data_IF_442325256539
#
_entry.id   IF_442325256539
#
_cell.length_a   1.000
_cell.length_b   1.000
_cell.length_c   1.000
_cell.angle_alpha   90.00
_cell.angle_beta   90.00
_cell.angle_gamma   90.00
#
_symmetry.space_group_name_H-M   'P 1'
#
loop_
_entity.id
_entity.type
_entity.pdbx_description
1 polymer ?
#
# COMPACT_ATOMS: atom_id res chain seq x y z
N UNK A 1 -29.96 47.58 14.88
CA UNK A 1 -31.22 47.77 15.38
C UNK A 1 -31.45 47.30 16.53
N UNK A 2 -30.89 46.58 17.20
CA UNK A 2 -31.33 46.38 18.65
C UNK A 2 -30.61 47.55 19.48
N UNK A 3 -29.34 47.80 18.95
CA UNK A 3 -28.47 49.16 20.11
C UNK A 3 -29.55 50.00 19.94
N UNK A 4 -30.20 50.55 18.76
CA UNK A 4 -30.90 52.05 18.63
C UNK A 4 -32.68 51.87 19.42
N UNK A 5 -32.82 50.43 19.61
CA UNK A 5 -34.54 50.44 20.48
C UNK A 5 -34.24 50.49 22.01
N UNK A 6 -32.95 49.86 22.29
CA UNK A 6 -32.91 49.76 24.11
C UNK A 6 -30.96 49.97 24.30
N UNK A 7 -30.61 51.23 24.34
CA UNK A 7 -29.22 51.42 24.13
C UNK A 7 -28.68 50.92 25.85
N UNK A 8 -29.49 50.74 26.51
CA UNK A 8 -28.45 50.35 27.99
C UNK A 8 -28.82 48.74 28.29
N UNK A 9 -29.37 48.12 26.83
CA UNK A 9 -29.50 46.56 26.81
C UNK A 9 -28.13 46.02 27.63
N UNK A 10 -27.63 45.69 28.54
CA UNK A 10 -26.93 44.57 29.14
C UNK A 10 -26.06 43.13 27.98
N UNK A 11 -26.38 42.92 26.85
CA UNK A 11 -25.97 42.81 25.96
C UNK A 11 -25.49 43.61 24.87
N UNK A 12 -25.44 44.92 24.56
CA UNK A 12 -25.03 46.03 24.34
C UNK A 12 -23.91 46.52 24.54
N UNK A 13 -24.04 46.87 26.07
CA UNK A 13 -23.36 47.35 26.91
C UNK A 13 -21.96 46.63 27.48
N UNK A 14 -22.53 44.79 27.83
CA UNK A 14 -21.23 44.33 27.40
C UNK A 14 -21.57 43.02 27.20
N UNK A 15 -20.28 42.88 26.53
CA UNK A 15 -20.33 41.72 25.63
C UNK A 15 -19.94 40.39 26.79
N UNK A 16 -19.32 40.59 27.48
CA UNK A 16 -19.09 39.21 28.54
C UNK A 16 -20.20 38.56 28.69
N UNK A 17 -21.37 39.46 28.88
CA UNK A 17 -22.94 38.53 29.37
C UNK A 17 -23.16 38.18 28.30
N UNK A 18 -23.01 38.19 27.02
CA UNK A 18 -23.69 37.96 25.97
C UNK A 18 -23.76 35.77 25.82
N UNK A 19 -23.29 34.81 26.55
CA UNK A 19 -23.20 34.21 26.48
C UNK A 19 -22.26 33.19 25.43
N UNK A 20 -21.34 34.12 24.75
CA UNK A 20 -20.56 33.70 23.92
C UNK A 20 -19.02 33.03 24.70
N UNK A 21 -19.29 31.65 24.70
CA UNK A 21 -18.08 30.68 25.76
C UNK A 21 -16.45 31.61 25.17
N UNK A 22 -15.80 32.13 25.94
CA UNK A 22 -14.67 32.71 25.71
C UNK A 22 -13.70 31.49 24.59
N UNK A 23 -13.46 31.54 23.90
CA UNK A 23 -12.69 31.23 22.93
C UNK A 23 -11.62 31.06 23.97
N UNK A 24 -11.11 30.14 24.86
CA UNK A 24 -10.34 29.19 25.59
C UNK A 24 -9.26 28.81 24.76
N UNK A 25 -8.37 29.00 24.31
CA UNK A 25 -7.31 29.16 23.42
C UNK A 25 -6.61 27.19 24.17
N UNK A 26 -7.88 26.73 24.50
CA UNK A 26 -7.19 25.25 23.58
C UNK A 26 -5.75 25.52 22.69
N UNK A 27 -4.87 25.39 23.31
CA UNK A 27 -3.69 25.58 22.59
C UNK A 27 -3.72 23.62 22.24
N UNK A 28 -4.90 24.04 21.40
CA UNK A 28 -4.71 22.65 20.22
C UNK A 28 -3.24 22.77 19.42
N UNK A 29 -2.59 21.84 19.49
CA UNK A 29 -0.98 22.01 18.86
C UNK A 29 -1.46 22.25 17.62
N UNK A 30 -1.52 23.38 17.07
CA UNK A 30 -1.70 23.89 15.78
C UNK A 30 -0.19 23.07 14.79
N UNK A 31 -0.90 22.14 13.89
CA UNK A 31 0.13 21.62 13.33
C UNK A 31 1.22 22.21 12.47
N UNK A 32 1.09 23.17 12.56
CA UNK A 32 2.28 24.49 11.72
C UNK A 32 3.50 24.35 11.82
N UNK A 33 3.88 23.96 13.02
CA UNK A 33 5.10 24.21 13.23
C UNK A 33 6.23 22.92 13.30
N UNK A 34 5.93 21.37 13.62
CA UNK A 34 6.61 20.56 13.05
C UNK A 34 7.37 20.15 11.80
N UNK A 35 8.60 19.85 12.18
CA UNK A 35 9.78 19.19 11.22
C UNK A 35 9.31 18.02 10.85
N UNK A 36 8.59 17.71 9.58
CA UNK A 36 8.19 15.92 9.56
C UNK A 36 9.21 15.79 8.70
N UNK A 37 10.25 16.31 8.41
CA UNK A 37 11.36 15.80 7.58
C UNK A 37 12.31 14.78 8.69
N UNK A 38 12.47 14.88 10.14
CA UNK A 38 12.54 14.04 10.72
C UNK A 38 12.11 13.35 11.15
N UNK A 39 12.80 12.03 11.33
CA UNK A 39 11.47 10.78 11.50
C UNK A 39 11.15 10.28 12.91
N UNK A 40 11.53 10.91 13.87
CA UNK A 40 11.31 10.60 15.18
C UNK A 40 9.98 11.50 15.26
N UNK A 41 9.76 12.66 14.14
CA UNK A 41 8.96 13.94 14.86
C UNK A 41 7.75 12.96 13.87
N UNK A 42 8.17 12.37 12.73
CA UNK A 42 7.03 11.88 11.93
C UNK A 42 6.21 10.60 12.75
N UNK A 43 7.10 9.84 14.04
CA UNK A 43 6.79 8.93 14.54
C UNK A 43 6.09 9.13 15.31
N UNK A 44 6.12 10.59 16.20
CA UNK A 44 5.37 10.46 16.97
C UNK A 44 4.00 11.15 16.63
N UNK A 45 4.02 11.49 15.43
CA UNK A 45 2.67 11.78 14.93
C UNK A 45 1.63 10.79 14.76
N UNK A 46 1.70 9.41 15.12
CA UNK A 46 1.09 8.12 15.07
C UNK A 46 0.59 7.92 16.38
N UNK A 47 0.48 8.36 17.85
CA UNK A 47 -0.46 8.52 19.06
C UNK A 47 -1.40 7.98 18.75
N UNK A 48 -1.99 7.20 19.12
CA UNK A 48 -3.47 6.62 18.99
C UNK A 48 -3.78 6.18 17.55
N UNK A 49 -2.99 5.75 16.31
CA UNK A 49 -3.13 4.95 15.32
C UNK A 49 -3.79 4.38 15.38
N UNK A 50 -5.37 4.46 14.56
CA UNK A 50 -6.14 3.14 14.41
C UNK A 50 -5.90 1.82 14.38
N UNK A 51 -4.61 1.39 13.10
CA UNK A 51 -4.41 0.46 12.53
C UNK A 51 -3.24 -0.32 12.91
N UNK A 52 -2.90 -0.34 14.08
CA UNK A 52 -1.50 -1.18 14.34
C UNK A 52 -1.13 -1.97 13.94
N UNK A 53 -2.54 -3.08 14.32
CA UNK A 53 -2.10 -4.54 13.79
C UNK A 53 -2.18 -4.70 12.04
N UNK A 54 -2.56 -3.70 11.31
CA UNK A 54 -2.32 -3.57 9.98
C UNK A 54 -1.35 -3.29 9.48
N UNK A 55 -0.88 -1.76 9.94
CA UNK A 55 0.42 -1.37 9.25
C UNK A 55 1.48 -0.75 10.11
N UNK A 56 2.01 -1.07 10.97
CA UNK A 56 3.53 -0.74 11.61
C UNK A 56 3.52 0.85 11.92
N UNK A 57 3.32 1.93 12.82
CA UNK A 57 3.90 3.45 12.76
C UNK A 57 5.09 3.18 12.31
N UNK A 58 5.99 2.70 12.86
CA UNK A 58 7.37 2.95 12.80
C UNK A 58 7.55 2.20 10.92
N UNK A 59 6.90 1.60 10.21
CA UNK A 59 7.08 1.35 8.77
C UNK A 59 6.93 2.71 8.17
N UNK A 60 5.64 2.98 8.60
CA UNK A 60 5.20 4.41 7.89
C UNK A 60 5.96 5.35 7.88
N UNK A 61 6.43 5.67 9.48
CA UNK A 61 7.31 7.07 9.31
C UNK A 61 8.99 6.98 8.74
N UNK A 62 9.07 5.19 8.42
CA UNK A 62 10.63 5.02 7.85
C UNK A 62 10.32 5.40 6.39
N UNK A 63 9.27 5.37 6.17
CA UNK A 63 8.23 4.78 4.77
C UNK A 63 8.68 6.93 4.47
N UNK A 64 8.83 7.51 5.25
CA UNK A 64 8.15 9.02 4.94
C UNK A 64 7.20 9.45 5.35
N UNK A 65 6.10 8.97 5.91
CA UNK A 65 4.82 9.50 6.29
C UNK A 65 4.91 9.60 7.77
N UNK A 66 3.56 10.78 7.75
CA UNK A 66 2.83 11.34 9.33
C UNK A 66 1.83 11.00 9.04
N UNK A 67 0.87 10.95 10.02
CA UNK A 67 -0.30 11.04 10.74
C UNK A 67 -0.96 12.15 10.32
N UNK A 68 -2.45 12.51 9.81
CA UNK A 68 -2.72 13.22 9.59
C UNK A 68 -4.16 13.46 10.51
N UNK A 69 -4.21 12.54 11.84
CA UNK A 69 -5.08 12.20 12.51
C UNK A 69 -6.24 12.15 12.41
N UNK A 70 -6.72 12.11 10.88
CA UNK A 70 -8.24 11.84 10.28
C UNK A 70 -8.10 10.03 9.85
N UNK A 71 -8.91 9.06 11.00
CA UNK A 71 -8.40 7.51 10.40
C UNK A 71 -7.39 7.23 10.09
N UNK A 72 -6.91 6.28 9.13
CA UNK A 72 -5.92 6.19 8.50
C UNK A 72 -5.20 6.78 7.08
N UNK A 73 -5.42 8.34 7.83
CA UNK A 73 -4.94 8.88 6.63
C UNK A 73 -3.31 9.22 6.76
N UNK A 74 -2.07 9.18 5.70
CA UNK A 74 -1.03 9.40 5.92
C UNK A 74 -0.68 10.15 4.99
N UNK A 75 0.28 11.26 5.39
CA UNK A 75 0.92 12.07 4.55
C UNK A 75 2.30 11.98 4.34
N UNK A 76 2.77 12.12 3.52
CA UNK A 76 4.70 11.95 3.02
C UNK A 76 5.09 13.94 3.23
N UNK A 77 6.18 13.84 3.84
CA UNK A 77 6.67 15.11 4.59
C UNK A 77 7.77 15.41 3.33
N UNK A 78 7.88 14.76 2.01
CA UNK A 78 8.56 15.24 1.48
C UNK A 78 8.09 15.64 -0.01
N UNK A 79 6.88 14.63 -0.79
CA UNK A 79 6.28 14.65 -1.60
C UNK A 79 4.91 15.42 -1.45
N UNK A 80 4.76 15.39 -0.31
CA UNK A 80 3.51 16.19 0.25
C UNK A 80 2.44 14.88 0.08
N UNK A 81 2.48 14.17 -1.26
CA UNK A 81 1.04 13.17 -1.32
C UNK A 81 0.48 12.06 -0.23
N UNK A 82 -0.41 11.80 -0.08
CA UNK A 82 -1.51 11.34 0.67
C UNK A 82 -1.58 9.61 0.27
N UNK A 83 -1.72 8.88 1.24
CA UNK A 83 -1.97 7.28 1.32
C UNK A 83 -2.78 7.00 2.21
N UNK A 84 -3.93 6.58 2.35
CA UNK A 84 -5.07 6.05 2.89
C UNK A 84 -5.71 4.41 2.75
N UNK A 85 -6.51 3.82 3.49
CA UNK A 85 -7.32 2.60 3.51
C UNK A 85 -6.15 1.94 3.29
N UNK A 86 -5.11 1.81 4.15
CA UNK A 86 -3.68 1.01 4.47
C UNK A 86 -4.76 -0.76 4.56
N UNK A 87 -4.37 -2.07 4.19
CA UNK A 87 -4.37 -3.31 3.80
C UNK A 87 -3.38 -4.07 4.82
N UNK A 88 -3.65 -5.45 4.95
CA UNK A 88 -2.93 -6.02 5.84
C UNK A 88 -1.47 -6.42 4.81
N UNK A 89 -1.51 -6.42 3.65
CA UNK A 89 -0.48 -6.45 2.69
C UNK A 89 0.09 -5.44 2.13
N UNK A 90 -0.44 -4.62 2.52
CA UNK A 90 0.47 -3.22 2.00
C UNK A 90 2.03 -3.33 2.82
N UNK A 91 3.07 -2.56 2.13
CA UNK A 91 4.39 -2.44 2.32
C UNK A 91 4.39 -0.54 2.01
N UNK A 92 4.86 -0.04 3.03
CA UNK A 92 4.79 0.82 2.81
C UNK A 92 5.64 2.24 1.80
N UNK A 93 7.24 1.41 1.73
CA UNK A 93 7.76 1.88 0.60
C UNK A 93 7.95 1.33 -0.41
N UNK A 94 6.93 0.15 -0.67
CA UNK A 94 6.06 0.07 -2.23
C UNK A 94 4.76 0.56 -2.20
N UNK A 95 4.24 0.91 -1.34
CA UNK A 95 2.76 1.76 -2.15
C UNK A 95 3.47 3.24 -2.14
N UNK A 96 4.24 3.85 -1.46
CA UNK A 96 4.97 5.25 -1.16
C UNK A 96 5.60 5.30 -3.08
N UNK A 97 6.31 4.35 -3.48
CA UNK A 97 7.08 4.21 -4.56
C UNK A 97 5.63 4.45 -5.80
N UNK A 98 4.87 3.42 -5.83
CA UNK A 98 3.63 3.22 -6.32
C UNK A 98 2.68 4.03 -6.63
N UNK A 99 2.55 4.85 -6.36
CA UNK A 99 1.59 6.08 -5.84
C UNK A 99 2.44 7.34 -6.06
N UNK A 100 3.25 7.91 -5.58
CA UNK A 100 4.06 9.16 -6.22
C UNK A 100 6.13 8.63 -6.52
N UNK A 101 5.85 8.05 -7.45
CA UNK A 101 7.10 7.47 -8.27
C UNK A 101 8.29 8.54 -8.18
N UNK A 102 7.42 10.22 -8.60
CA UNK A 102 8.54 10.86 -8.57
C UNK A 102 8.83 12.04 -7.15
N UNK A 103 8.80 11.44 -5.85
CA UNK A 103 9.20 11.98 -4.62
C UNK A 103 10.53 11.82 -4.21
N UNK A 104 10.73 12.85 -4.15
CA UNK A 104 12.30 13.01 -3.50
C UNK A 104 12.97 11.91 -2.84
N UNK A 105 12.09 11.24 -1.69
CA UNK A 105 12.45 10.59 -0.75
C UNK A 105 12.55 8.88 -1.03
N UNK A 106 11.48 9.22 -2.10
CA UNK A 106 11.44 7.57 -3.17
C UNK A 106 12.41 7.33 -4.02
N UNK A 107 13.17 8.61 -5.32
CA UNK A 107 13.95 8.30 -5.81
C UNK A 107 15.48 8.20 -4.83
N UNK A 108 15.75 8.83 -4.05
CA UNK A 108 17.14 8.94 -3.35
C UNK A 108 17.02 7.72 -2.14
N UNK A 109 15.84 7.53 -0.93
CA UNK A 109 16.06 6.53 0.03
C UNK A 109 15.15 5.06 -0.08
N UNK A 110 14.08 5.03 -0.58
CA UNK A 110 13.21 3.88 -0.51
C UNK A 110 13.83 3.20 -1.63
N UNK A 111 14.27 3.89 -3.30
CA UNK A 111 14.31 2.82 -3.98
C UNK A 111 15.98 1.73 -3.87
N UNK A 112 16.70 2.83 -2.81
CA UNK A 112 18.15 2.03 -2.69
C UNK A 112 17.60 0.78 -1.38
N UNK A 113 16.26 1.27 -0.55
CA UNK A 113 16.38 0.29 0.12
C UNK A 113 15.50 -1.15 -0.32
N UNK A 114 15.14 -1.02 -1.08
CA UNK A 114 14.09 -1.67 -2.39
C UNK A 114 15.25 -2.62 -3.07
N UNK A 115 16.15 -2.19 -3.35
CA UNK A 115 17.35 -2.83 -4.22
C UNK A 115 17.90 -3.54 -3.28
N UNK A 116 18.62 -2.72 -2.17
CA UNK A 116 20.12 -2.83 -1.30
C UNK A 116 19.42 -3.66 -0.35
N UNK A 117 18.14 -4.78 -0.24
CA UNK A 117 17.86 -5.91 0.45
C UNK A 117 18.00 -7.08 -0.14
N UNK A 118 19.18 -7.81 -0.39
CA UNK A 118 20.00 -8.89 -0.77
C UNK A 118 19.09 -10.02 -0.42
N UNK A 119 17.93 -10.50 -0.61
CA UNK A 119 16.80 -10.87 -0.27
C UNK A 119 16.08 -11.00 -1.69
N UNK A 120 16.10 -11.53 -2.27
CA UNK A 120 15.30 -11.17 -3.98
C UNK A 120 13.80 -11.45 -3.21
N UNK A 121 13.29 -9.98 -3.96
CA UNK A 121 11.58 -9.98 -3.64
C UNK A 121 10.96 -11.38 -4.22
N UNK A 122 10.32 -11.95 -3.76
CA UNK A 122 9.95 -13.03 -4.21
C UNK A 122 9.13 -12.81 -5.49
N UNK A 123 9.12 -13.36 -6.31
CA UNK A 123 8.79 -12.96 -7.98
C UNK A 123 7.89 -12.36 -8.11
N UNK A 124 6.58 -12.87 -7.25
CA UNK A 124 5.42 -12.39 -7.35
C UNK A 124 5.17 -10.87 -7.19
N UNK A 125 5.94 -9.99 -6.34
CA UNK A 125 5.50 -8.47 -6.16
C UNK A 125 6.41 -7.88 -7.09
N UNK A 126 7.69 -8.39 -7.56
CA UNK A 126 7.97 -7.35 -8.79
C UNK A 126 7.52 -7.71 -10.45
N UNK A 127 6.99 -8.94 -10.37
CA UNK A 127 6.08 -9.51 -11.67
C UNK A 127 4.55 -8.66 -12.10
N UNK A 128 3.87 -8.29 -10.55
CA UNK A 128 2.90 -7.46 -10.34
C UNK A 128 3.12 -5.62 -10.80
N UNK A 129 4.50 -5.47 -9.78
CA UNK A 129 4.71 -4.39 -10.53
C UNK A 129 5.42 -3.95 -12.26
N UNK A 130 5.82 -4.93 -12.67
CA UNK A 130 6.49 -4.88 -13.94
C UNK A 130 4.99 -4.69 -15.10
N UNK A 131 4.08 -5.65 -14.54
CA UNK A 131 3.01 -5.88 -16.02
C UNK A 131 2.51 -4.61 -15.29
N UNK A 132 2.32 -3.73 -14.77
CA UNK A 132 1.41 -2.05 -14.62
C UNK A 132 2.66 -1.31 -15.65
N UNK A 133 3.56 -1.40 -14.95
CA UNK A 133 4.59 -0.57 -16.25
C UNK A 133 4.45 -0.91 -17.78
N UNK A 134 4.81 -2.26 -17.81
CA UNK A 134 4.52 -2.39 -19.44
C UNK A 134 3.34 -2.12 -20.03
N UNK A 135 2.24 -2.00 -19.48
CA UNK A 135 1.19 -1.80 -19.88
C UNK A 135 1.42 -0.10 -20.81
N UNK A 136 1.87 0.73 -20.34
CA UNK A 136 1.91 2.06 -20.48
C UNK A 136 3.19 2.33 -21.24
N UNK A 137 4.22 1.45 -21.65
CA UNK A 137 5.27 2.28 -22.31
C UNK A 137 5.15 0.26 -23.73
N UNK A 138 4.64 1.05 -24.39
CA UNK A 138 4.68 0.34 -25.99
C UNK A 138 6.53 0.60 -26.26
N UNK A 139 7.51 -0.43 -25.57
CA UNK A 139 8.95 -0.50 -26.25
C UNK A 139 8.99 -1.36 -27.95
N UNK A 140 8.96 -0.62 -28.49
CA UNK A 140 9.02 -1.36 -29.86
C UNK A 140 10.57 -1.74 -30.03
N UNK A 141 11.07 -2.76 -28.81
CA UNK A 141 12.68 -3.40 -29.34
C UNK A 141 12.69 -4.23 -29.23
N UNK A 142 13.60 -4.77 -30.14
CA UNK A 142 13.52 -6.08 -31.03
C UNK A 142 14.75 -6.92 -30.28
N UNK A 143 13.40 -7.85 -29.16
CA UNK A 143 14.10 -8.93 -28.41
C UNK A 143 15.10 -9.75 -28.78
N UNK A 144 15.28 -10.06 -29.67
CA UNK A 144 15.88 -10.97 -30.65
C UNK A 144 17.48 -11.16 -30.38
N UNK A 145 17.90 -10.09 -30.07
CA UNK A 145 19.53 -9.94 -30.08
C UNK A 145 19.84 -10.14 -28.69
N UNK A 146 18.92 -10.06 -27.53
CA UNK A 146 19.26 -10.63 -26.67
C UNK A 146 19.02 -12.13 -26.12
N UNK A 147 19.28 -12.63 -27.17
CA UNK A 147 18.68 -14.31 -26.50
C UNK A 147 17.53 -14.84 -26.16
N UNK A 148 16.55 -13.71 -25.88
CA UNK A 148 15.29 -13.59 -25.25
C UNK A 148 14.40 -14.44 -26.16
N UNK A 149 14.52 -15.63 -26.11
CA UNK A 149 13.44 -16.63 -27.25
C UNK A 149 11.94 -16.48 -26.65
N UNK A 150 11.29 -15.43 -27.33
CA UNK A 150 9.71 -15.93 -27.48
C UNK A 150 9.14 -17.18 -27.04
N UNK A 151 8.71 -17.00 -25.70
CA UNK A 151 8.09 -18.20 -25.25
C UNK A 151 6.76 -18.52 -25.91
N UNK A 152 6.55 -19.34 -26.93
CA UNK A 152 5.51 -19.68 -27.40
C UNK A 152 4.66 -20.11 -26.06
N UNK A 153 3.15 -19.66 -25.67
CA UNK A 153 2.62 -19.76 -24.42
C UNK A 153 2.86 -21.41 -24.05
N UNK A 154 1.94 -21.94 -22.74
CA UNK A 154 1.83 -23.45 -22.49
C UNK A 154 1.29 -24.18 -23.73
N UNK A 155 2.08 -25.42 -23.66
CA UNK A 155 1.87 -26.51 -24.68
C UNK A 155 0.31 -26.70 -24.72
N UNK A 156 -0.20 -27.11 -23.41
CA UNK A 156 -1.67 -27.09 -22.96
C UNK A 156 -2.43 -26.08 -22.11
N UNK A 157 -2.66 -25.11 -22.76
CA UNK A 157 -3.38 -24.07 -22.41
C UNK A 157 -4.40 -24.12 -21.19
N UNK A 158 -5.41 -25.38 -21.86
CA UNK A 158 -6.23 -25.99 -21.01
C UNK A 158 -5.97 -25.89 -19.30
N UNK A 159 -4.58 -26.84 -19.39
CA UNK A 159 -3.62 -26.24 -17.81
C UNK A 159 -3.54 -25.40 -17.44
N UNK A 160 -3.12 -24.24 -18.18
CA UNK A 160 -2.28 -23.07 -17.43
C UNK A 160 -2.94 -21.97 -16.84
N UNK A 161 -3.83 -22.12 -16.13
CA UNK A 161 -3.85 -21.79 -14.76
C UNK A 161 -4.14 -22.36 -13.37
N UNK A 162 -3.67 -22.30 -12.38
CA UNK A 162 -3.70 -23.40 -10.89
C UNK A 162 -4.86 -24.48 -11.21
N UNK A 163 -6.39 -23.41 -11.36
CA UNK A 163 -7.49 -23.81 -11.06
C UNK A 163 -7.80 -24.74 -11.97
N UNK A 164 -6.91 -24.57 -13.23
CA UNK A 164 -7.63 -25.59 -14.61
C UNK A 164 -6.91 -26.90 -13.91
N UNK A 165 -5.70 -26.69 -13.39
CA UNK A 165 -4.77 -28.07 -13.08
C UNK A 165 -5.66 -28.72 -11.99
N UNK A 166 -5.82 -28.00 -11.14
CA UNK A 166 -6.75 -28.50 -9.60
C UNK A 166 -8.13 -29.45 -10.47
N UNK A 167 -8.11 -29.10 -11.07
CA UNK A 167 -10.00 -29.85 -11.90
C UNK A 167 -9.47 -31.07 -12.66
N UNK A 168 -8.61 -31.12 -12.51
CA UNK A 168 -8.27 -32.43 -13.48
C UNK A 168 -7.74 -33.46 -12.35
N UNK A 169 -7.63 -33.13 -11.01
CA UNK A 169 -7.61 -34.60 -10.11
C UNK A 169 -8.97 -34.65 -9.45
N UNK A 170 -9.77 -34.83 -10.40
CA UNK A 170 -11.46 -35.05 -9.85
C UNK A 170 -11.34 -36.37 -9.36
N UNK A 171 -10.24 -37.51 -10.15
CA UNK A 171 -10.36 -38.49 -9.54
C UNK A 171 -9.02 -38.92 -9.25
N UNK A 172 -8.17 -38.38 -8.31
CA UNK A 172 -6.82 -38.58 -7.53
C UNK A 172 -7.65 -39.33 -6.30
N UNK A 173 -6.42 -40.31 -6.10
CA UNK A 173 -6.84 -41.11 -4.30
C UNK A 173 -6.72 -40.36 -3.25
N UNK A 174 -7.71 -39.92 -2.25
CA UNK A 174 -7.11 -38.90 -1.47
C UNK A 174 -6.04 -39.90 -0.35
N UNK A 175 -5.52 -40.98 -0.71
CA UNK A 175 -5.04 -41.33 0.00
C UNK A 175 -3.79 -41.73 -0.13
N UNK A 176 -2.92 -40.63 -1.22
CA UNK A 176 -1.80 -40.64 -1.87
C UNK A 176 -1.57 -39.15 -0.72
N UNK A 177 0.33 -39.33 -0.37
CA UNK A 177 0.36 -38.49 0.34
C UNK A 177 0.31 -36.60 -0.40
N UNK A 178 0.14 -36.96 -1.90
CA UNK A 178 0.79 -35.75 -2.99
C UNK A 178 -0.82 -35.25 -2.85
N UNK A 179 -1.00 -33.90 -2.65
CA UNK A 179 -2.07 -33.17 -2.66
C UNK A 179 -2.44 -32.74 -4.10
N UNK A 180 -3.85 -32.63 -4.53
CA UNK A 180 -4.41 -32.04 -5.72
C UNK A 180 -3.46 -30.19 -5.56
N UNK A 181 -3.35 -29.78 -4.28
CA UNK A 181 -3.22 -28.68 -4.55
C UNK A 181 -1.92 -28.01 -4.85
N UNK A 182 -0.75 -28.74 -4.01
CA UNK A 182 0.27 -29.07 -4.04
C UNK A 182 1.14 -29.30 -5.46
N UNK A 183 0.47 -30.11 -6.22
CA UNK A 183 0.62 -30.69 -7.45
C UNK A 183 0.49 -29.90 -8.67
N UNK A 184 -0.67 -28.92 -8.50
CA UNK A 184 -1.18 -27.96 -8.84
C UNK A 184 -0.60 -26.45 -9.17
N UNK A 185 -0.31 -26.18 -8.01
CA UNK A 185 0.91 -25.25 -7.75
C UNK A 185 2.02 -25.03 -7.88
N UNK A 186 2.32 -26.26 -7.95
CA UNK A 186 4.09 -26.98 -8.83
C UNK A 186 3.57 -27.08 -10.30
N UNK A 187 3.09 -27.03 -11.12
CA UNK A 187 2.42 -26.73 -12.55
C UNK A 187 2.21 -28.56 -13.20
N UNK A 188 1.57 -29.11 -11.72
CA UNK A 188 1.04 -30.45 -12.50
C UNK A 188 -0.36 -30.42 -12.80
N UNK A 189 -0.35 -31.56 -13.60
CA UNK A 189 -2.09 -31.81 -13.95
C UNK A 189 -1.54 -33.29 -13.99
N UNK A 190 -3.23 -33.78 -13.44
CA UNK A 190 -3.31 -35.40 -13.47
C UNK A 190 -4.29 -35.64 -15.19
N UNK A 191 -4.00 -36.90 -15.65
CA UNK A 191 -4.55 -37.50 -16.82
C UNK A 191 -4.85 -38.26 -16.42
N UNK A 192 -5.33 -39.14 -15.22
CA UNK A 192 -6.46 -40.14 -14.78
C UNK A 192 -6.10 -41.49 -14.74
N UNK A 193 -4.64 -41.38 -14.86
CA UNK A 193 -4.22 -43.07 -14.62
C UNK A 193 -3.43 -42.93 -13.34
N UNK A 194 -3.26 -43.88 -12.42
CA UNK A 194 -2.75 -43.81 -10.76
C UNK A 194 -2.21 -42.58 -9.94
N UNK A 195 -0.89 -42.20 -10.28
CA UNK A 195 -0.29 -41.33 -9.40
C UNK A 195 0.10 -40.54 -10.53
N UNK A 196 0.20 -40.48 -11.38
CA UNK A 196 1.26 -39.66 -12.58
C UNK A 196 0.29 -38.83 -13.21
N UNK A 197 0.99 -37.68 -13.26
CA UNK A 197 1.13 -35.95 -13.14
C UNK A 197 2.27 -35.57 -14.55
N UNK A 198 1.79 -34.51 -15.18
CA UNK A 198 2.34 -33.89 -16.52
C UNK A 198 2.61 -32.65 -15.67
N UNK A 199 3.89 -31.71 -16.57
CA UNK A 199 3.96 -30.55 -16.35
C UNK A 199 3.79 -29.73 -17.59
#
# INVERSE_FOLDING_TARGET
>A
RHRTLNPTCPFVMNSSTSGNVPLINNVEPSSSGLDYKNETVRLASFVNWPKPDIVAPEALARAGFYSLKDDDNTKCAFCKGIVRSWEPSDIPDVEHKKHFPQCPFVTTVINQRLLGSGCEPSRSYQELYNRRIVANNVVDGNLDELGVRKHNGPKRPEYGTVEARIRSFNSWSPNLIQTPDLLANAGFYYEGMGDQVRC
#
